data_IF_640188956293
#
_entry.id   IF_640188956293
#
_cell.length_a   1.000
_cell.length_b   1.000
_cell.length_c   1.000
_cell.angle_alpha   90.00
_cell.angle_beta   90.00
_cell.angle_gamma   90.00
#
_symmetry.space_group_name_H-M   'P 1'
#
loop_
_entity.id
_entity.type
_entity.pdbx_description
1 polymer ?
#
# COMPACT_ATOMS: atom_id res chain seq x y z
N UNK A 1 -10.48 -10.13 -12.06
CA UNK A 1 -9.83 -9.49 -11.75
C UNK A 1 -8.29 -9.36 -11.50
N UNK A 2 -7.60 -9.08 -12.73
CA UNK A 2 -6.06 -9.48 -13.08
C UNK A 2 -5.21 -8.93 -12.40
N UNK A 3 -5.39 -7.30 -12.80
CA UNK A 3 -4.43 -6.53 -12.00
C UNK A 3 -4.51 -6.64 -10.31
N UNK A 4 -5.58 -7.48 -9.50
CA UNK A 4 -5.85 -7.56 -8.39
C UNK A 4 -4.96 -8.03 -8.14
N UNK A 5 -4.84 -9.38 -8.48
CA UNK A 5 -4.07 -10.41 -8.65
C UNK A 5 -2.12 -10.21 -8.96
N UNK A 6 -2.49 -9.30 -9.75
CA UNK A 6 -0.82 -9.56 -9.91
C UNK A 6 -0.40 -7.85 -8.85
N UNK A 7 -1.37 -7.35 -8.50
CA UNK A 7 -0.74 -6.43 -7.11
C UNK A 7 -0.44 -7.31 -5.85
N UNK A 8 -1.34 -8.19 -5.62
CA UNK A 8 -0.95 -9.45 -4.45
C UNK A 8 0.38 -9.94 -4.56
N UNK A 9 0.44 -10.16 -5.72
CA UNK A 9 2.28 -11.17 -5.73
C UNK A 9 3.43 -9.74 -5.64
N UNK A 10 2.98 -8.90 -6.46
CA UNK A 10 4.08 -7.64 -6.11
C UNK A 10 4.14 -7.66 -5.21
N UNK A 11 3.09 -7.10 -4.28
CA UNK A 11 3.04 -6.50 -3.07
C UNK A 11 4.28 -7.45 -1.92
N UNK A 12 4.11 -8.71 -2.36
CA UNK A 12 4.36 -10.45 -1.28
C UNK A 12 6.05 -10.06 -1.68
N UNK A 13 5.90 -9.98 -2.74
CA UNK A 13 7.93 -9.73 -3.26
C UNK A 13 8.66 -8.97 -2.77
N UNK A 14 7.56 -7.60 -2.79
CA UNK A 14 8.83 -6.18 -1.70
C UNK A 14 8.92 -6.40 -0.44
N UNK A 15 7.71 -7.08 -0.12
CA UNK A 15 7.78 -7.64 1.76
C UNK A 15 8.84 -8.63 1.72
N UNK A 16 8.95 -9.79 0.97
CA UNK A 16 9.63 -10.55 1.15
C UNK A 16 9.20 -12.04 1.20
N UNK A 17 7.53 -12.02 1.72
CA UNK A 17 7.23 -13.26 2.05
C UNK A 17 6.07 -13.86 1.37
N UNK A 18 6.30 -15.44 1.12
CA UNK A 18 5.45 -16.19 0.51
C UNK A 18 3.65 -16.15 0.52
N UNK A 19 3.33 -16.53 -0.46
CA UNK A 19 2.02 -16.46 -0.47
C UNK A 19 1.30 -17.37 0.76
N UNK A 20 1.65 -18.87 1.12
CA UNK A 20 1.44 -19.26 2.17
C UNK A 20 1.75 -18.24 3.73
N UNK A 21 2.88 -17.51 3.84
CA UNK A 21 3.01 -16.92 5.26
C UNK A 21 1.85 -15.81 5.06
N UNK A 22 1.43 -14.61 3.81
CA UNK A 22 0.12 -14.09 3.59
C UNK A 22 -1.00 -14.80 4.22
N UNK A 23 -1.49 -16.16 3.36
CA UNK A 23 -2.61 -16.75 3.53
C UNK A 23 -2.73 -16.96 5.40
N UNK A 24 -1.50 -17.31 6.02
CA UNK A 24 -1.56 -17.67 7.60
C UNK A 24 -1.67 -16.74 7.94
N UNK A 25 -1.46 -15.01 8.10
CA UNK A 25 -1.48 -14.01 8.96
C UNK A 25 -2.78 -13.65 8.53
N UNK A 26 -3.50 -13.55 7.31
CA UNK A 26 -4.40 -13.28 6.75
C UNK A 26 -6.03 -14.02 7.75
N UNK A 27 -5.26 -15.32 7.83
CA UNK A 27 -5.94 -16.32 8.24
C UNK A 27 -7.08 -17.08 7.15
N UNK A 28 -6.62 -17.35 6.27
CA UNK A 28 -6.85 -18.04 5.20
C UNK A 28 -5.93 -19.09 5.21
N UNK A 29 -7.07 -20.27 4.40
CA UNK A 29 -6.09 -21.42 3.64
C UNK A 29 -5.22 -20.91 2.39
N UNK A 30 -4.24 -21.44 2.53
CA UNK A 30 -3.17 -21.53 1.47
C UNK A 30 -4.14 -21.41 -0.13
N UNK A 31 -4.97 -22.61 -0.44
CA UNK A 31 -5.90 -22.67 -1.44
C UNK A 31 -6.86 -21.42 -1.86
N UNK A 32 -7.42 -20.97 -1.10
CA UNK A 32 -8.45 -20.33 -0.88
C UNK A 32 -7.51 -18.39 -1.63
N UNK A 33 -6.41 -18.80 -0.61
CA UNK A 33 -5.64 -17.62 -1.06
C UNK A 33 -5.12 -17.49 -2.38
N UNK A 34 -4.69 -18.94 -2.93
CA UNK A 34 -4.21 -18.93 -4.20
C UNK A 34 -4.91 -18.56 -5.24
N UNK A 35 -6.12 -18.73 -5.23
CA UNK A 35 -7.61 -18.41 -5.83
C UNK A 35 -7.46 -17.01 -6.17
N UNK A 36 -7.49 -16.20 -4.92
CA UNK A 36 -7.03 -14.47 -5.41
C UNK A 36 -5.85 -14.10 -6.27
N UNK A 37 -4.69 -14.99 -5.34
CA UNK A 37 -3.44 -14.42 -6.17
C UNK A 37 -3.70 -14.96 -8.36
N UNK A 38 -4.07 -16.16 -8.73
CA UNK A 38 -4.59 -16.51 -9.44
C UNK A 38 -5.85 -15.60 -10.47
N UNK A 39 -6.32 -15.01 -9.69
CA UNK A 39 -7.16 -14.37 -10.06
C UNK A 39 -8.50 -15.03 -10.58
N UNK A 40 -8.88 -16.36 -9.99
CA UNK A 40 -9.96 -16.95 -10.12
C UNK A 40 -11.50 -16.17 -9.36
N UNK A 41 -11.25 -16.14 -8.00
CA UNK A 41 -11.86 -15.48 -7.40
C UNK A 41 -11.40 -13.66 -6.73
N UNK A 42 -12.86 -13.44 -6.36
CA UNK A 42 -12.67 -12.17 -5.69
C UNK A 42 -12.48 -12.07 -3.86
N UNK A 43 -11.74 -11.88 -3.16
CA UNK A 43 -12.36 -11.31 -1.55
C UNK A 43 -13.59 -10.82 -1.79
N UNK A 44 -14.14 -11.08 -0.56
CA UNK A 44 -15.13 -10.18 -0.09
C UNK A 44 -14.62 -8.69 0.53
N UNK A 45 -15.29 -7.63 1.02
CA UNK A 45 -14.57 -6.45 1.63
C UNK A 45 -13.93 -6.66 2.68
N UNK A 46 -14.22 -7.46 3.68
CA UNK A 46 -13.79 -7.90 5.10
C UNK A 46 -12.22 -8.22 4.61
N UNK A 47 -12.38 -9.39 4.05
CA UNK A 47 -11.16 -10.21 3.45
C UNK A 47 -10.35 -9.24 2.93
N UNK A 48 -10.73 -7.93 1.98
CA UNK A 48 -9.92 -7.51 1.19
C UNK A 48 -8.78 -6.62 2.33
N UNK A 49 -9.81 -5.95 3.23
CA UNK A 49 -9.10 -5.01 4.14
C UNK A 49 -8.17 -5.66 4.91
N UNK A 50 -8.31 -7.18 5.51
CA UNK A 50 -7.77 -8.00 6.32
C UNK A 50 -6.20 -7.70 5.12
N UNK A 51 -6.75 -8.63 4.04
CA UNK A 51 -4.98 -8.80 3.30
C UNK A 51 -4.52 -7.47 3.18
N UNK A 52 -4.67 -6.95 2.78
CA UNK A 52 -4.04 -4.98 2.59
C UNK A 52 -3.29 -4.59 3.96
N UNK A 53 -3.79 -4.98 5.09
CA UNK A 53 -3.04 -4.67 6.29
C UNK A 53 -2.14 -5.42 6.63
N UNK A 54 -1.88 -7.17 6.05
CA UNK A 54 -1.13 -7.45 6.22
C UNK A 54 0.21 -7.41 5.45
N UNK A 55 -0.53 -7.04 4.31
CA UNK A 55 0.56 -6.29 3.46
C UNK A 55 1.25 -5.39 3.53
N UNK A 56 0.53 -4.29 4.41
CA UNK A 56 0.82 -2.81 4.79
C UNK A 56 0.63 -1.88 3.61
N UNK A 57 -0.46 -1.99 3.17
CA UNK A 57 -1.06 -1.05 2.33
C UNK A 57 -2.32 -0.81 2.45
N UNK A 58 -2.96 -0.51 1.39
CA UNK A 58 -4.56 -0.36 1.07
C UNK A 58 -5.30 -0.61 0.31
N UNK A 59 -6.98 -1.46 0.94
CA UNK A 59 -7.65 -1.59 -0.80
C UNK A 59 -7.48 -0.73 -1.54
N UNK A 60 -7.00 0.24 -1.79
CA UNK A 60 -7.09 1.36 -3.01
C UNK A 60 -5.64 0.89 -3.92
N UNK A 61 -4.75 0.62 -3.59
CA UNK A 61 -3.44 0.05 -3.82
C UNK A 61 -3.95 -1.42 -4.33
N UNK A 62 -4.01 -1.89 -3.69
CA UNK A 62 -4.62 -3.06 -4.46
C UNK A 62 -5.45 -3.62 -5.70
N UNK A 63 -6.48 -2.50 -5.50
CA UNK A 63 -7.55 -3.09 -7.07
C UNK A 63 -7.11 -1.51 -7.65
N UNK A 64 -6.03 -0.91 -7.64
CA UNK A 64 -5.29 0.12 -8.54
C UNK A 64 -5.51 -0.58 -10.30
N UNK A 65 -6.08 -0.01 -11.36
CA UNK A 65 -6.46 -0.18 -12.79
C UNK A 65 -5.02 0.30 -13.42
N UNK A 66 -5.07 0.03 -14.57
CA UNK A 66 -3.59 0.21 -15.01
C UNK A 66 -3.44 1.65 -14.90
N UNK A 67 -4.89 2.47 -15.54
CA UNK A 67 -4.26 3.63 -15.57
C UNK A 67 -3.77 4.83 -14.42
N UNK A 68 -3.96 3.88 -13.02
CA UNK A 68 -3.69 4.07 -11.81
C UNK A 68 -1.90 3.75 -11.85
N UNK A 69 -1.54 3.43 -12.34
CA UNK A 69 -0.32 2.11 -12.48
C UNK A 69 0.46 3.13 -12.89
N UNK A 70 0.01 4.06 -14.31
CA UNK A 70 0.94 4.75 -14.74
C UNK A 70 1.87 5.14 -14.14
N UNK A 71 3.03 5.90 -14.22
CA UNK A 71 4.25 6.46 -13.09
C UNK A 71 3.83 7.53 -12.30
N UNK A 72 3.72 7.57 -11.34
CA UNK A 72 3.11 8.54 -10.65
C UNK A 72 3.95 10.12 -10.93
N UNK A 73 2.88 10.89 -10.90
CA UNK A 73 3.53 12.71 -11.12
C UNK A 73 5.33 12.53 -10.24
N UNK A 74 5.96 13.38 -10.68
CA UNK A 74 6.77 13.61 -9.63
C UNK A 74 6.38 14.37 -8.03
N UNK A 75 5.16 14.88 -8.26
CA UNK A 75 4.53 15.49 -7.09
C UNK A 75 4.35 13.80 -6.43
N UNK A 76 3.32 12.95 -6.73
CA UNK A 76 3.28 12.22 -5.98
C UNK A 76 4.29 11.12 -5.20
N UNK A 77 5.20 11.43 -6.38
CA UNK A 77 6.72 10.71 -5.85
C UNK A 77 7.33 10.87 -4.84
N UNK A 78 6.94 12.29 -4.40
CA UNK A 78 8.00 13.55 -3.26
C UNK A 78 6.84 13.80 -2.01
N UNK A 79 5.46 13.32 -2.33
CA UNK A 79 4.56 12.95 -1.02
C UNK A 79 5.02 11.92 -0.58
N UNK A 80 4.56 10.51 -1.78
CA UNK A 80 5.51 9.34 -0.83
C UNK A 80 6.53 9.30 0.08
N UNK A 81 7.89 9.88 -0.44
CA UNK A 81 8.69 10.01 0.24
C UNK A 81 8.97 10.45 1.65
N UNK A 82 8.10 11.83 1.18
CA UNK A 82 7.32 12.69 3.10
C UNK A 82 6.74 11.77 3.80
N UNK A 83 5.99 11.20 2.95
CA UNK A 83 5.26 10.19 4.32
C UNK A 83 6.02 8.82 4.77
N UNK A 84 6.95 8.00 4.23
CA UNK A 84 7.77 7.59 4.39
C UNK A 84 8.68 8.03 5.58
N UNK A 85 9.16 8.88 4.99
CA UNK A 85 10.33 9.92 6.12
C UNK A 85 9.35 9.95 7.54
N UNK A 86 7.97 10.78 7.38
CA UNK A 86 7.32 10.96 8.74
C UNK A 86 6.92 9.59 9.06
N UNK A 87 6.72 8.63 8.46
CA UNK A 87 6.49 7.21 9.65
C UNK A 87 7.94 6.88 9.88
N UNK A 88 8.94 7.25 9.75
CA UNK A 88 10.01 6.91 10.45
C UNK A 88 10.32 7.82 11.67
N UNK A 89 9.77 8.89 12.01
CA UNK A 89 10.07 9.96 12.68
C UNK A 89 9.20 9.77 14.23
N UNK A 90 9.89 10.43 15.47
CA UNK A 90 9.46 10.53 16.46
C UNK A 90 8.12 11.63 16.65
N UNK A 91 7.98 11.59 17.79
CA UNK A 91 7.13 12.86 18.09
C UNK A 91 7.42 14.17 17.92
N UNK A 92 8.79 14.32 18.28
CA UNK A 92 9.39 15.21 18.36
C UNK A 92 9.50 16.37 16.90
N UNK A 93 10.37 15.24 15.85
CA UNK A 93 10.78 15.27 14.98
C UNK A 93 9.88 15.33 13.91
N UNK A 94 8.77 14.91 14.37
CA UNK A 94 7.42 15.04 13.61
C UNK A 94 6.28 16.44 13.67
N UNK A 95 6.74 16.71 14.84
CA UNK A 95 6.55 18.67 15.26
C UNK A 95 6.84 19.57 14.53
N UNK A 96 8.56 19.32 14.81
CA UNK A 96 9.56 19.92 14.24
C UNK A 96 9.05 20.14 12.36
N UNK A 97 8.61 18.46 11.71
CA UNK A 97 8.64 18.58 10.13
C UNK A 97 8.16 19.55 9.75
N UNK A 98 6.50 19.21 10.56
CA UNK A 98 4.99 19.63 10.07
C UNK A 98 5.23 20.92 10.28
N UNK A 99 5.82 21.68 11.89
CA UNK A 99 6.01 23.29 11.47
C UNK A 99 6.59 23.63 10.30
N UNK A 100 7.79 22.89 9.68
CA UNK A 100 8.63 23.26 8.53
C UNK A 100 7.76 23.25 7.37
N UNK A 101 7.01 22.35 7.21
CA UNK A 101 6.27 21.32 6.14
C UNK A 101 5.22 22.95 5.86
N UNK A 102 4.26 23.23 6.78
CA UNK A 102 3.74 24.17 6.88
C UNK A 102 4.22 25.07 6.43
N UNK A 103 4.99 25.88 6.97
CA UNK A 103 6.01 27.30 6.85
C UNK A 103 6.12 27.48 4.92
N UNK A 104 6.57 25.98 4.96
CA UNK A 104 6.85 26.24 3.15
C UNK A 104 5.81 26.32 2.22
N UNK A 105 4.32 25.28 2.68
CA UNK A 105 3.34 25.73 2.25
C UNK A 105 3.19 26.76 1.17
N UNK A 106 2.91 27.52 3.27
CA UNK A 106 2.45 29.15 3.07
C UNK A 106 2.95 29.46 1.83
N UNK A 107 4.41 29.97 2.07
CA UNK A 107 5.27 30.45 1.29
C UNK A 107 4.94 30.39 -0.23
N UNK A 108 4.76 28.37 -0.31
CA UNK A 108 4.32 28.49 -1.92
C UNK A 108 2.81 28.97 -2.61
N UNK A 109 2.01 29.53 -1.41
CA UNK A 109 0.73 30.44 -1.99
C UNK A 109 0.95 31.63 -2.21
N UNK A 110 1.72 32.51 -1.52
CA UNK A 110 1.74 33.88 -1.70
C UNK A 110 1.97 34.78 -3.07
#
# INVERSE_FOLDING_TARGET
MILFASNLRRRAEELGISNAEVARRVGLSERRYAHYVSGKREPDLATLVRIAEVLGTTPNWLLATETDEQQPSSVARLRDRLNVAASAMNEQALIFTVVQAEAVAKLATE
#
